data_IF_467260658345
#
_entry.id   IF_467260658345
#
_cell.length_a   1.000
_cell.length_b   1.000
_cell.length_c   1.000
_cell.angle_alpha   90.00
_cell.angle_beta   90.00
_cell.angle_gamma   90.00
#
_symmetry.space_group_name_H-M   'P 1'
#
loop_
_entity.id
_entity.type
_entity.pdbx_description
1 polymer ?
#
# COMPACT_ATOMS: atom_id res chain seq x y z
N UNK A 1 -24.21 -10.85 -3.65
CA UNK A 1 -22.89 -11.41 -3.54
C UNK A 1 -22.17 -9.93 -2.93
N UNK A 2 -21.29 -9.55 -2.30
CA UNK A 2 -20.53 -8.86 -2.38
C UNK A 2 -19.53 -9.14 -4.38
N UNK A 3 -19.26 -8.07 -4.58
CA UNK A 3 -18.47 -8.21 -5.59
C UNK A 3 -16.98 -7.82 -5.32
N UNK A 4 -16.33 -8.96 -4.89
CA UNK A 4 -14.80 -9.38 -4.49
C UNK A 4 -14.53 -9.63 -6.00
N UNK A 5 -13.15 -8.99 -6.44
CA UNK A 5 -12.82 -7.36 -5.56
C UNK A 5 -13.05 -6.11 -5.85
N UNK A 6 -13.54 -5.43 -5.36
CA UNK A 6 -13.58 -3.83 -5.18
C UNK A 6 -12.53 -2.84 -4.75
N UNK A 7 -12.68 -1.80 -6.22
CA UNK A 7 -12.08 -0.23 -5.60
C UNK A 7 -11.97 -0.02 -4.38
N UNK A 8 -10.83 0.23 -3.72
CA UNK A 8 -10.45 0.96 -2.10
C UNK A 8 -10.29 2.12 -1.98
N UNK A 9 -10.56 2.99 -0.74
CA UNK A 9 -10.10 4.41 -0.96
C UNK A 9 -8.40 4.06 -0.55
N UNK A 10 -7.83 4.80 -0.98
CA UNK A 10 -6.18 4.94 -0.79
C UNK A 10 -5.86 5.16 0.78
N UNK A 11 -6.35 5.67 1.23
CA UNK A 11 -6.32 5.81 3.03
C UNK A 11 -6.31 4.75 3.74
N UNK A 12 -7.36 3.60 3.11
CA UNK A 12 -7.67 2.55 3.99
C UNK A 12 -6.67 1.62 3.71
N UNK A 13 -5.59 1.30 1.89
CA UNK A 13 -5.02 0.57 1.53
C UNK A 13 -3.52 0.99 2.50
N UNK A 14 -3.08 1.98 2.53
CA UNK A 14 -1.95 2.75 3.21
C UNK A 14 -2.27 2.42 4.69
N UNK A 15 -3.60 2.35 5.54
CA UNK A 15 -3.24 1.87 6.53
C UNK A 15 -3.37 0.63 6.80
N UNK A 16 -4.09 -0.26 6.24
CA UNK A 16 -3.59 -1.55 5.88
C UNK A 16 -1.83 -1.86 5.75
N UNK A 17 -1.33 -1.55 5.31
CA UNK A 17 0.00 -1.80 4.75
C UNK A 17 0.54 -1.42 6.17
N UNK A 18 0.72 -0.21 6.85
CA UNK A 18 0.90 0.69 7.84
C UNK A 18 0.71 -0.23 9.34
N UNK A 19 -0.25 -0.89 9.53
CA UNK A 19 -0.31 -2.42 10.62
C UNK A 19 0.12 -3.58 10.36
N UNK A 20 0.70 -3.68 8.72
CA UNK A 20 1.19 -4.86 8.47
C UNK A 20 3.18 -4.38 8.86
N UNK A 21 3.10 -3.20 9.13
CA UNK A 21 4.60 -2.89 9.34
C UNK A 21 5.38 -1.68 7.91
N UNK A 22 4.68 -1.48 6.97
CA UNK A 22 5.29 -1.06 5.85
C UNK A 22 5.16 0.45 6.74
N UNK A 23 6.05 1.19 5.80
CA UNK A 23 5.98 3.14 5.91
C UNK A 23 6.16 3.36 4.47
N UNK A 24 5.72 4.86 5.03
CA UNK A 24 5.68 5.55 3.29
C UNK A 24 7.24 6.25 3.14
N UNK A 25 7.64 6.28 2.45
CA UNK A 25 9.09 6.82 1.92
C UNK A 25 9.22 8.00 0.85
N UNK A 26 7.73 7.50 -0.08
CA UNK A 26 7.72 8.70 -0.88
C UNK A 26 6.43 9.12 -1.64
N UNK A 27 5.76 10.21 -1.93
CA UNK A 27 4.23 9.95 -1.96
C UNK A 27 4.59 11.15 -3.44
N UNK A 28 4.05 10.19 -4.35
CA UNK A 28 4.73 11.37 -5.37
C UNK A 28 3.33 10.82 -6.67
N UNK A 29 3.46 10.30 -8.01
CA UNK A 29 2.81 9.69 -9.16
C UNK A 29 2.23 8.42 -8.74
N UNK A 30 3.43 8.06 -7.53
CA UNK A 30 3.44 6.71 -7.24
C UNK A 30 3.21 6.32 -5.55
N UNK A 31 3.10 5.66 -4.76
CA UNK A 31 3.37 5.78 -2.84
C UNK A 31 4.42 4.44 -3.64
N UNK A 32 5.35 5.23 -2.83
CA UNK A 32 6.38 3.81 -2.10
C UNK A 32 6.46 4.16 -0.64
N UNK A 33 6.38 2.36 -0.16
CA UNK A 33 6.34 2.24 0.44
C UNK A 33 7.43 1.05 1.33
N UNK A 34 7.94 1.08 2.21
CA UNK A 34 8.93 -0.01 2.83
C UNK A 34 8.60 -0.53 4.12
N UNK A 35 9.43 -1.72 4.33
CA UNK A 35 9.31 -2.58 5.40
C UNK A 35 10.48 -3.10 5.76
N UNK A 36 10.92 -2.91 6.95
CA UNK A 36 12.41 -3.62 7.66
C UNK A 36 11.71 -4.94 8.23
N UNK A 37 12.86 -5.76 7.53
CA UNK A 37 12.76 -7.22 8.37
C UNK A 37 13.46 -7.44 9.35
N UNK A 38 12.99 -8.60 10.10
CA UNK A 38 13.67 -9.00 11.07
C UNK A 38 15.58 -9.93 10.67
N UNK A 39 15.55 -10.31 9.53
CA UNK A 39 16.82 -10.58 8.91
C UNK A 39 17.85 -9.08 8.29
N UNK A 40 17.28 -8.03 8.40
CA UNK A 40 17.66 -6.55 7.65
C UNK A 40 17.39 -6.34 6.71
N UNK A 41 16.83 -7.24 6.20
CA UNK A 41 16.21 -7.11 4.61
C UNK A 41 15.01 -6.00 4.92
N UNK A 42 14.82 -4.82 3.54
CA UNK A 42 14.17 -4.26 2.91
C UNK A 42 12.81 -4.81 1.80
N UNK A 43 11.77 -4.67 2.66
CA UNK A 43 10.44 -5.31 1.63
C UNK A 43 10.33 -3.71 0.84
N UNK A 44 10.25 -3.23 -0.44
CA UNK A 44 9.51 -1.86 -1.13
C UNK A 44 8.30 -2.65 -1.50
N UNK A 45 7.33 -1.63 -1.39
CA UNK A 45 6.29 -1.68 -2.11
C UNK A 45 5.79 -0.14 -2.61
N UNK A 46 5.40 -0.83 -3.98
CA UNK A 46 5.05 0.36 -4.94
C UNK A 46 3.28 0.01 -4.92
N UNK A 47 2.81 1.75 -5.38
CA UNK A 47 1.21 1.40 -4.89
C UNK A 47 1.09 2.78 -6.32
N UNK A 48 -0.43 3.06 -6.76
CA UNK A 48 -0.41 4.00 -7.50
C UNK A 48 -1.15 4.58 -6.75
N UNK A 49 -0.86 6.35 -6.85
CA UNK A 49 -1.67 7.18 -6.44
C UNK A 49 -2.79 7.83 -6.39
N UNK A 50 -3.88 7.24 -6.17
CA UNK A 50 -5.31 7.33 -7.23
C UNK A 50 -5.99 7.46 -6.07
N UNK A 51 -7.23 7.78 -5.56
CA UNK A 51 -8.14 8.32 -4.83
C UNK A 51 -8.65 6.96 -4.15
N UNK A 52 -8.76 6.18 -5.49
CA UNK A 52 -9.71 4.66 -5.06
C UNK A 52 -8.43 3.61 -5.87
N UNK A 53 -8.00 2.85 -5.12
CA UNK A 53 -6.98 1.98 -5.48
C UNK A 53 -7.83 0.86 -6.32
N UNK A 54 -7.38 0.79 -7.82
CA UNK A 54 -9.01 -0.33 -8.16
C UNK A 54 -8.08 -1.77 -8.40
N UNK A 55 -8.97 -2.65 -7.95
CA UNK A 55 -8.27 -3.96 -8.13
C UNK A 55 -8.54 -4.51 -9.93
N UNK A 56 -7.05 -5.25 -9.98
CA UNK A 56 -6.80 -5.73 -11.05
C UNK A 56 -7.42 -6.74 -11.19
#
# INVERSE_FOLDING_TARGET
MPKFPIDVPKNRVIRTFELLGFEIVREREHIVMRRENKDGTVTPLVMPNHSNIKSG
#
